data_IF_998267484797
#
_entry.id   IF_998267484797
#
_cell.length_a   1.000
_cell.length_b   1.000
_cell.length_c   1.000
_cell.angle_alpha   90.00
_cell.angle_beta   90.00
_cell.angle_gamma   90.00
#
_symmetry.space_group_name_H-M   'P 1'
#
loop_
_entity.id
_entity.type
_entity.pdbx_description
1 polymer ?
#
# COMPACT_ATOMS: atom_id res chain seq x y z
N UNK A 1 26.60 15.26 48.35
CA UNK A 1 26.60 15.89 47.17
C UNK A 1 26.62 14.33 46.59
N UNK A 2 27.55 13.42 47.05
CA UNK A 2 28.17 11.97 46.12
C UNK A 2 27.16 11.33 45.36
N UNK A 3 25.96 11.13 45.81
CA UNK A 3 24.60 10.39 45.36
C UNK A 3 24.17 11.08 43.93
N UNK A 4 24.04 12.50 43.91
CA UNK A 4 23.71 13.18 43.06
C UNK A 4 24.26 13.14 41.29
N UNK A 5 25.76 13.27 41.61
CA UNK A 5 26.50 12.78 40.37
C UNK A 5 26.59 11.47 40.04
N UNK A 6 26.33 10.33 40.94
CA UNK A 6 26.17 9.24 40.25
C UNK A 6 24.94 8.94 39.26
N UNK A 7 23.30 9.73 39.88
CA UNK A 7 22.37 9.44 39.33
C UNK A 7 22.31 10.20 37.99
N UNK A 8 23.35 11.62 38.20
CA UNK A 8 23.52 12.08 36.56
C UNK A 8 24.23 11.03 35.53
N UNK A 9 24.77 10.79 35.75
CA UNK A 9 25.63 9.67 35.18
C UNK A 9 24.90 8.38 34.88
N UNK A 10 24.02 7.82 35.48
CA UNK A 10 22.95 6.84 35.23
C UNK A 10 22.11 7.30 34.04
N UNK A 11 21.56 8.46 33.97
CA UNK A 11 20.25 9.20 33.24
C UNK A 11 21.23 9.30 32.60
N UNK A 12 22.61 10.07 32.21
CA UNK A 12 23.09 9.87 30.28
C UNK A 12 23.31 8.82 29.98
N UNK A 13 23.67 7.66 30.78
CA UNK A 13 23.89 6.34 29.99
C UNK A 13 22.87 5.91 30.03
N UNK A 14 21.51 6.12 30.03
CA UNK A 14 20.39 5.39 29.93
C UNK A 14 19.61 6.04 28.49
N UNK A 15 19.95 7.04 28.64
CA UNK A 15 19.73 8.08 27.34
C UNK A 15 20.89 8.05 26.48
N UNK A 16 22.36 7.98 26.05
CA UNK A 16 22.85 7.49 25.45
C UNK A 16 22.18 5.90 24.79
N UNK A 17 22.29 5.23 25.92
CA UNK A 17 21.75 3.43 25.27
C UNK A 17 19.66 3.58 24.90
N UNK A 18 19.43 4.78 24.81
CA UNK A 18 18.28 4.53 24.01
C UNK A 18 18.85 5.20 22.97
N UNK A 19 19.47 6.54 22.99
CA UNK A 19 19.93 6.51 21.54
C UNK A 19 20.14 5.80 20.18
N UNK A 20 21.53 4.96 21.06
CA UNK A 20 22.39 4.14 20.40
C UNK A 20 21.31 3.17 19.60
N UNK A 21 20.05 2.35 20.74
CA UNK A 21 19.36 1.62 20.46
C UNK A 21 18.33 1.70 18.62
N UNK A 22 18.18 3.13 18.66
CA UNK A 22 17.36 4.16 18.44
C UNK A 22 18.05 3.95 16.86
N UNK A 23 19.62 4.35 16.83
CA UNK A 23 20.22 4.39 15.28
C UNK A 23 20.34 3.10 15.33
N UNK A 24 20.53 2.16 15.63
CA UNK A 24 20.90 0.49 15.50
C UNK A 24 19.74 -0.02 14.74
N UNK A 25 18.57 0.14 15.24
CA UNK A 25 17.45 0.18 14.65
C UNK A 25 16.88 0.47 13.66
N UNK A 26 16.79 2.10 13.26
CA UNK A 26 17.21 2.88 11.82
C UNK A 26 17.94 2.14 11.35
N UNK A 27 19.35 1.89 11.68
CA UNK A 27 20.15 1.05 10.36
C UNK A 27 19.94 -0.32 9.70
N UNK A 28 19.06 -1.13 10.73
CA UNK A 28 18.87 -2.79 11.01
C UNK A 28 17.73 -2.72 9.98
N UNK A 29 16.71 -1.46 9.95
CA UNK A 29 15.27 -1.43 9.41
C UNK A 29 15.76 -0.58 8.20
N UNK A 30 16.69 -0.11 8.00
CA UNK A 30 17.20 0.19 6.54
C UNK A 30 18.17 -0.73 5.66
N UNK A 31 18.90 -1.45 6.44
CA UNK A 31 19.28 -2.94 5.40
C UNK A 31 18.64 -3.86 5.01
N UNK A 32 17.42 -4.01 6.23
CA UNK A 32 16.19 -5.23 5.61
C UNK A 32 15.23 -4.60 4.45
N UNK A 33 14.81 -3.25 4.59
CA UNK A 33 14.00 -2.91 3.98
C UNK A 33 14.13 -1.82 2.68
N UNK A 34 15.18 -0.93 2.93
CA UNK A 34 15.05 -0.17 2.18
C UNK A 34 15.60 -0.86 0.24
N UNK A 35 16.54 -1.75 0.29
CA UNK A 35 16.81 -2.56 -0.80
C UNK A 35 16.15 -2.83 -1.71
N UNK A 36 14.93 -3.24 -1.56
CA UNK A 36 13.58 -3.62 -2.52
C UNK A 36 12.35 -3.12 -2.10
N UNK A 37 12.59 -2.07 -1.38
CA UNK A 37 10.98 -0.77 -1.00
C UNK A 37 10.87 -0.05 -2.40
N UNK A 38 9.17 -0.12 -3.25
CA UNK A 38 8.89 0.26 -3.99
C UNK A 38 9.75 1.64 -4.10
N UNK A 39 9.98 2.35 -3.45
CA UNK A 39 10.07 4.00 -3.48
C UNK A 39 11.14 3.93 -4.03
N UNK A 40 12.24 3.14 -4.67
CA UNK A 40 13.35 3.44 -5.61
C UNK A 40 13.08 3.02 -6.68
N UNK A 41 11.73 2.50 -7.18
CA UNK A 41 11.65 2.43 -8.58
C UNK A 41 10.76 4.54 -9.05
N UNK A 42 11.43 4.96 -9.56
CA UNK A 42 11.63 6.22 -10.55
C UNK A 42 9.73 5.82 -10.79
N UNK A 43 8.89 7.02 -10.46
CA UNK A 43 7.74 6.85 -10.87
C UNK A 43 6.61 6.31 -9.58
N UNK A 44 7.40 6.14 -8.28
CA UNK A 44 6.24 5.61 -7.21
C UNK A 44 5.64 6.74 -6.35
N UNK A 45 4.75 7.01 -6.62
CA UNK A 45 3.60 8.01 -5.85
C UNK A 45 3.77 7.92 -4.71
N UNK A 46 3.34 7.05 -3.90
CA UNK A 46 2.89 6.21 -2.69
C UNK A 46 3.18 4.84 -2.12
N UNK A 47 3.13 4.26 -1.21
CA UNK A 47 3.92 3.22 -0.67
C UNK A 47 2.99 2.82 0.61
N UNK A 48 2.73 1.65 1.21
CA UNK A 48 2.01 1.48 2.19
C UNK A 48 1.75 -0.27 2.19
N UNK A 49 1.42 -0.43 4.11
CA UNK A 49 1.61 -1.92 4.37
C UNK A 49 3.44 -2.24 4.98
N UNK A 50 3.50 -3.45 5.63
CA UNK A 50 4.89 -4.19 5.94
C UNK A 50 5.49 -4.32 5.06
N UNK A 51 6.66 -4.08 4.91
CA UNK A 51 8.15 -3.71 4.07
C UNK A 51 7.27 -3.53 2.27
N UNK A 52 6.28 -2.35 2.66
CA UNK A 52 6.03 -1.62 1.61
C UNK A 52 5.15 -2.56 0.45
N UNK A 53 4.88 -3.08 0.67
CA UNK A 53 4.45 -4.13 0.08
C UNK A 53 3.13 -3.58 -1.33
N UNK A 54 2.32 -2.58 -0.96
CA UNK A 54 1.36 -1.67 -1.53
C UNK A 54 1.88 -0.83 -2.30
N UNK A 55 1.69 -0.64 -3.34
CA UNK A 55 2.49 0.76 -4.05
C UNK A 55 1.18 1.26 -5.24
N UNK A 56 1.47 2.65 -5.34
CA UNK A 56 1.07 3.05 -6.56
C UNK A 56 2.22 3.64 -6.95
N UNK A 57 2.24 3.44 -8.52
CA UNK A 57 2.77 4.16 -9.54
C UNK A 57 2.33 4.50 -10.75
N UNK A 58 2.68 6.07 -10.77
CA UNK A 58 2.29 7.00 -12.24
C UNK A 58 3.09 6.12 -13.41
N UNK A 59 2.46 6.58 -14.16
CA UNK A 59 3.06 6.15 -15.59
C UNK A 59 2.59 7.47 -16.69
N UNK A 60 3.66 8.03 -16.83
CA UNK A 60 3.96 9.46 -17.20
C UNK A 60 3.32 9.54 -18.85
N UNK A 61 2.01 9.14 -19.27
CA UNK A 61 1.68 9.33 -20.28
C UNK A 61 0.77 10.83 -20.73
N UNK A 62 -0.05 11.09 -21.52
CA UNK A 62 -0.91 12.18 -22.03
C UNK A 62 -1.37 12.92 -20.89
N UNK A 63 -2.01 11.77 -20.57
CA UNK A 63 -2.84 11.76 -19.10
C UNK A 63 -2.21 10.89 -18.31
N UNK A 64 -1.87 11.41 -16.61
CA UNK A 64 -0.54 10.38 -16.12
C UNK A 64 -1.55 9.07 -15.59
N UNK A 65 -1.63 8.14 -15.75
CA UNK A 65 -2.30 6.65 -14.95
C UNK A 65 -1.47 6.45 -13.72
N UNK A 66 -2.59 6.36 -12.85
CA UNK A 66 -1.88 5.75 -11.33
C UNK A 66 -2.25 4.11 -11.25
N UNK A 67 -1.51 3.59 -11.04
CA UNK A 67 -1.68 1.98 -11.10
C UNK A 67 -1.32 1.43 -9.50
N UNK A 68 -2.38 1.08 -9.31
CA UNK A 68 -1.93 0.15 -7.31
C UNK A 68 -1.62 -0.98 -7.97
N UNK A 69 -0.14 -1.36 -7.14
CA UNK A 69 0.53 -2.58 -7.17
C UNK A 69 0.39 -3.46 -5.99
N UNK A 70 0.45 -4.60 -6.09
CA UNK A 70 1.38 -5.28 -4.70
C UNK A 70 2.57 -5.74 -5.14
N UNK A 71 3.34 -6.03 -4.20
CA UNK A 71 5.14 -6.58 -4.77
C UNK A 71 5.15 -7.86 -4.12
N UNK A 72 4.14 -8.64 -3.36
CA UNK A 72 4.05 -9.34 -2.99
C UNK A 72 5.41 -10.16 -2.01
N UNK A 73 5.97 -9.56 -1.03
CA UNK A 73 7.77 -9.90 -0.83
C UNK A 73 7.81 -11.30 -0.40
N UNK A 74 6.80 -12.42 -0.64
CA UNK A 74 6.96 -13.81 0.23
C UNK A 74 7.21 -14.61 -1.20
N UNK A 75 5.96 -13.39 -2.15
CA UNK A 75 6.53 -14.43 -3.10
C UNK A 75 8.15 -14.01 -4.28
N UNK A 76 8.83 -13.21 -3.91
CA UNK A 76 9.42 -12.45 -4.63
C UNK A 76 10.83 -13.15 -3.75
N UNK A 77 10.56 -13.63 -2.60
CA UNK A 77 11.30 -14.75 -1.62
C UNK A 77 11.76 -15.97 -2.29
N UNK A 78 10.56 -16.26 -2.92
CA UNK A 78 10.14 -17.84 -3.12
C UNK A 78 10.91 -18.17 -4.78
N UNK A 79 11.11 -16.89 -5.34
CA UNK A 79 11.40 -16.84 -7.06
C UNK A 79 13.03 -16.42 -6.50
N UNK A 80 13.70 -16.16 -5.44
CA UNK A 80 14.84 -16.13 -5.27
C UNK A 80 15.57 -17.04 -4.68
N UNK A 81 14.54 -17.40 -4.15
CA UNK A 81 15.35 -19.31 -3.29
C UNK A 81 15.18 -20.57 -4.86
N UNK A 82 14.52 -20.17 -5.80
CA UNK A 82 14.19 -21.08 -6.92
C UNK A 82 15.20 -20.04 -8.25
N UNK A 83 16.05 -19.31 -7.96
CA UNK A 83 16.88 -18.62 -8.54
C UNK A 83 15.95 -18.08 -10.29
N UNK A 84 14.65 -18.07 -10.15
CA UNK A 84 13.73 -17.32 -11.09
C UNK A 84 14.15 -15.94 -10.91
N UNK A 85 14.70 -14.99 -12.16
CA UNK A 85 14.72 -13.66 -12.15
C UNK A 85 13.34 -13.60 -12.71
N UNK A 86 12.53 -12.68 -11.85
CA UNK A 86 11.05 -12.32 -12.50
C UNK A 86 10.63 -11.13 -11.29
N UNK A 87 10.18 -10.00 -11.59
CA UNK A 87 9.49 -9.24 -10.58
C UNK A 87 8.06 -9.78 -10.60
N UNK A 88 7.68 -10.52 -10.11
CA UNK A 88 5.88 -10.83 -9.66
C UNK A 88 5.26 -9.80 -9.31
N UNK A 89 4.55 -8.77 -9.97
CA UNK A 89 4.54 -7.51 -9.65
C UNK A 89 2.95 -7.69 -10.26
N UNK A 90 1.91 -7.62 -9.25
CA UNK A 90 0.41 -7.93 -8.99
C UNK A 90 -0.03 -6.50 -9.56
N UNK A 91 -0.74 -6.34 -10.41
CA UNK A 91 -1.26 -5.04 -10.23
C UNK A 91 -2.68 -5.12 -10.09
N UNK A 92 -3.55 -4.70 -9.45
CA UNK A 92 -4.24 -4.97 -8.63
C UNK A 92 -5.43 -3.79 -8.81
N UNK A 93 -5.16 -2.67 -9.49
CA UNK A 93 -5.78 -1.35 -10.48
C UNK A 93 -5.04 -1.10 -11.36
N UNK A 94 -5.52 -0.51 -12.36
CA UNK A 94 -4.77 -0.55 -13.63
C UNK A 94 -4.78 1.39 -13.82
N UNK A 95 -5.92 1.67 -12.68
CA UNK A 95 -6.15 3.14 -13.03
C UNK A 95 -7.00 3.76 -11.73
N UNK A 96 -6.24 4.30 -10.54
CA UNK A 96 -6.45 4.78 -9.54
C UNK A 96 -7.09 6.48 -9.96
N UNK A 97 -7.84 6.40 -9.22
CA UNK A 97 -8.61 8.03 -9.43
C UNK A 97 -8.54 8.77 -8.02
N UNK A 98 -8.96 7.98 -7.14
CA UNK A 98 -8.50 8.34 -5.67
C UNK A 98 -7.79 7.50 -4.78
N UNK A 99 -7.04 7.79 -3.45
CA UNK A 99 -6.76 6.77 -2.44
C UNK A 99 -6.41 7.85 -1.15
N UNK A 100 -6.66 7.12 0.00
CA UNK A 100 -6.59 7.62 0.78
C UNK A 100 -5.82 6.44 1.98
N UNK A 101 -4.26 6.86 2.62
CA UNK A 101 -4.07 5.96 3.49
C UNK A 101 -3.61 6.90 4.68
N UNK A 102 -3.83 6.49 6.20
CA UNK A 102 -3.01 6.55 7.13
C UNK A 102 -1.40 6.43 7.08
N UNK A 103 -1.01 7.66 7.03
CA UNK A 103 0.72 7.45 7.04
C UNK A 103 0.72 7.54 8.15
N UNK A 104 1.38 6.59 9.21
CA UNK A 104 1.15 6.48 10.23
C UNK A 104 2.91 6.86 10.63
N UNK A 105 2.73 7.79 11.86
CA UNK A 105 4.00 8.30 12.45
C UNK A 105 5.13 6.98 12.95
N UNK A 106 6.40 6.69 12.04
CA UNK A 106 7.14 5.79 12.17
C UNK A 106 6.76 4.28 12.20
N UNK A 107 7.27 3.58 11.46
CA UNK A 107 6.98 2.37 11.04
C UNK A 107 5.85 1.70 12.14
N UNK A 108 4.89 1.74 12.85
CA UNK A 108 3.86 1.15 13.49
C UNK A 108 3.18 1.03 12.86
N UNK A 109 2.75 -0.40 11.85
CA UNK A 109 1.74 -0.93 10.75
C UNK A 109 1.05 -1.32 11.62
N UNK A 110 0.27 -1.51 12.57
CA UNK A 110 -0.06 -2.70 13.33
C UNK A 110 -1.62 -2.47 12.92
N UNK A 111 -2.05 -1.15 12.62
CA UNK A 111 -3.27 -0.80 12.70
C UNK A 111 -4.12 0.22 11.02
N UNK A 112 -3.14 0.18 10.67
CA UNK A 112 -3.07 1.09 9.17
C UNK A 112 -3.98 0.07 8.10
N UNK A 113 -4.95 1.18 7.51
CA UNK A 113 -5.98 0.77 6.13
C UNK A 113 -5.29 1.35 5.46
N UNK A 114 -5.32 1.05 3.96
CA UNK A 114 -5.29 1.84 2.97
C UNK A 114 -6.48 1.77 2.09
N UNK A 115 -7.01 3.19 1.23
CA UNK A 115 -8.42 2.65 0.68
C UNK A 115 -8.18 3.41 -0.44
N UNK A 116 -8.26 2.92 -1.97
CA UNK A 116 -8.10 3.14 -2.73
C UNK A 116 -9.79 3.05 -3.91
N UNK A 117 -10.01 4.08 -4.75
CA UNK A 117 -10.72 3.82 -5.44
C UNK A 117 -10.96 4.01 -6.95
N UNK A 118 -10.91 3.33 -7.94
CA UNK A 118 -10.32 3.38 -9.37
C UNK A 118 -11.22 2.52 -10.48
N UNK A 119 -10.81 2.15 -11.20
CA UNK A 119 -11.17 1.38 -12.43
C UNK A 119 -11.62 0.71 -11.81
N UNK A 120 -11.23 -0.42 -11.36
CA UNK A 120 -11.49 -1.87 -10.72
C UNK A 120 -12.59 -2.09 -9.36
N UNK A 121 -12.65 -1.15 -9.14
CA UNK A 121 -13.67 -0.68 -7.78
C UNK A 121 -13.01 0.31 -6.38
N UNK A 122 -13.64 -0.19 -5.51
CA UNK A 122 -13.24 0.39 -4.39
C UNK A 122 -12.38 -0.43 -3.31
N UNK A 123 -10.95 -0.31 -3.21
CA UNK A 123 -9.93 -1.33 -2.12
C UNK A 123 -9.87 -1.02 -0.59
N UNK A 124 -10.22 -1.74 0.21
CA UNK A 124 -9.43 -1.69 1.40
C UNK A 124 -8.59 -2.66 1.62
N UNK A 125 -7.08 -2.25 1.69
CA UNK A 125 -6.04 -2.91 2.28
C UNK A 125 -5.67 -3.25 3.44
N UNK A 126 -5.78 -3.96 4.54
CA UNK A 126 -5.23 -4.04 5.35
C UNK A 126 -3.47 -4.35 5.77
N UNK A 127 -2.70 -3.79 6.59
CA UNK A 127 -1.43 -4.06 6.39
C UNK A 127 -1.28 -5.46 7.01
N UNK A 128 -1.71 -5.32 8.46
CA UNK A 128 -1.78 -6.78 9.28
C UNK A 128 -3.05 -7.39 9.71
N UNK A 129 -3.20 -8.69 10.06
CA UNK A 129 -2.68 -9.73 8.37
C UNK A 129 -3.13 -9.31 7.13
N UNK A 130 -2.21 -9.48 6.25
CA UNK A 130 -2.34 -8.65 4.65
C UNK A 130 -3.77 -9.15 4.42
N UNK A 131 -4.83 -8.22 4.09
CA UNK A 131 -6.43 -8.57 3.59
C UNK A 131 -6.66 -7.47 2.92
N UNK A 132 -7.24 -7.74 1.76
CA UNK A 132 -7.81 -6.80 0.84
C UNK A 132 -9.19 -7.61 0.40
N UNK A 133 -10.58 -6.13 0.97
CA UNK A 133 -11.73 -6.41 0.71
C UNK A 133 -11.71 -5.43 -0.45
N UNK A 134 -12.76 -5.69 -1.69
CA UNK A 134 -13.01 -5.00 -3.03
C UNK A 134 -14.14 -5.61 -3.40
N UNK A 135 -14.91 -3.88 -3.56
CA UNK A 135 -15.82 -3.66 -3.88
C UNK A 135 -16.23 -3.36 -5.78
N UNK A 136 -16.45 -4.62 -6.48
CA UNK A 136 -16.11 -4.20 -7.50
C UNK A 136 -17.03 -3.41 -8.90
N UNK A 137 -16.27 -2.42 -9.57
CA UNK A 137 -17.06 -2.10 -10.43
C UNK A 137 -17.81 -2.84 -11.51
N UNK A 138 -18.72 -2.43 -11.30
CA UNK A 138 -20.23 -3.15 -12.27
C UNK A 138 -20.01 -3.43 -13.96
N UNK A 139 -18.90 -1.83 -13.96
CA UNK A 139 -18.63 -1.09 -15.09
C UNK A 139 -17.53 -2.20 -15.85
N UNK A 140 -17.11 -2.53 -15.29
CA UNK A 140 -15.31 -3.39 -15.88
C UNK A 140 -15.40 -4.40 -16.83
N UNK A 141 -15.62 -3.87 -17.85
CA UNK A 141 -15.90 -5.33 -18.78
C UNK A 141 -14.88 -5.87 -20.06
N UNK A 142 -14.91 -6.64 -20.62
CA UNK A 142 -14.11 -7.27 -21.71
C UNK A 142 -12.88 -7.73 -21.22
N UNK A 143 -11.96 -7.58 -21.59
CA UNK A 143 -10.24 -7.96 -21.88
C UNK A 143 -9.54 -7.22 -20.35
N UNK A 144 -10.17 -6.17 -20.14
CA UNK A 144 -9.76 -5.08 -18.73
C UNK A 144 -10.31 -6.35 -17.32
N UNK A 145 -11.59 -7.08 -17.48
CA UNK A 145 -12.25 -7.76 -16.27
C UNK A 145 -11.54 -9.19 -16.58
N UNK A 146 -10.74 -9.56 -17.52
CA UNK A 146 -10.17 -10.83 -17.70
C UNK A 146 -9.01 -11.00 -16.49
N UNK A 147 -8.20 -9.64 -17.58
CA UNK A 147 -6.70 -9.50 -16.82
C UNK A 147 -7.10 -9.16 -15.28
N UNK A 148 -7.95 -8.51 -14.55
CA UNK A 148 -7.77 -8.35 -13.38
C UNK A 148 -9.05 -9.34 -12.58
N UNK A 149 -9.50 -10.14 -12.94
CA UNK A 149 -9.74 -11.09 -12.57
C UNK A 149 -8.37 -12.42 -12.78
N UNK A 150 -7.61 -12.68 -13.43
CA UNK A 150 -6.78 -13.19 -13.08
C UNK A 150 -5.74 -13.01 -12.03
N UNK A 151 -5.68 -11.68 -12.18
CA UNK A 151 -4.06 -11.10 -10.59
C UNK A 151 -4.97 -11.44 -9.72
N UNK A 152 -6.37 -10.87 -9.72
CA UNK A 152 -6.78 -11.49 -8.73
C UNK A 152 -7.04 -12.38 -7.92
N UNK A 153 -6.71 -13.58 -9.08
CA UNK A 153 -7.33 -15.18 -8.80
C UNK A 153 -6.21 -15.45 -7.99
N UNK A 154 -4.78 -14.90 -7.54
CA UNK A 154 -3.78 -15.25 -7.24
C UNK A 154 -3.41 -14.74 -5.76
N UNK A 155 -4.68 -14.26 -5.19
CA UNK A 155 -5.10 -14.07 -3.84
C UNK A 155 -5.96 -15.14 -3.01
N UNK A 156 -5.33 -15.70 -1.55
CA UNK A 156 -5.68 -16.92 -1.18
C UNK A 156 -7.33 -15.98 -0.95
N UNK A 157 -7.92 -16.95 -0.63
CA UNK A 157 -9.47 -16.68 0.22
C UNK A 157 -9.32 -15.81 1.71
N UNK A 158 -8.14 -16.07 2.05
CA UNK A 158 -7.77 -15.32 3.64
C UNK A 158 -7.46 -13.63 2.75
N UNK A 159 -6.42 -13.64 2.27
CA UNK A 159 -5.97 -12.59 1.64
C UNK A 159 -7.59 -11.64 1.07
N UNK A 160 -8.19 -12.18 -0.13
CA UNK A 160 -8.71 -11.19 -0.94
C UNK A 160 -10.06 -12.18 -0.41
N UNK A 161 -10.95 -10.68 -0.21
CA UNK A 161 -12.49 -11.26 0.52
C UNK A 161 -13.15 -9.76 -0.67
N UNK A 162 -14.12 -10.54 -1.88
CA UNK A 162 -15.06 -9.93 -2.61
C UNK A 162 -16.28 -9.33 -2.33
N UNK A 163 -16.27 -7.91 -2.00
CA UNK A 163 -17.74 -7.42 -1.41
C UNK A 163 -18.58 -7.53 -2.13
N UNK A 164 -19.72 -7.98 -2.26
CA UNK A 164 -21.37 -7.55 -2.86
C UNK A 164 -21.74 -6.09 -2.97
N UNK A 165 -21.93 -5.76 -1.89
CA UNK A 165 -22.52 -4.39 -1.59
C UNK A 165 -21.18 -3.18 -0.93
N UNK A 166 -21.70 -1.75 -0.98
CA UNK A 166 -21.28 -1.32 0.39
C UNK A 166 -21.84 -1.47 1.60
N UNK A 167 -22.81 -2.14 1.76
CA UNK A 167 -23.76 -2.50 3.01
C UNK A 167 -22.30 -3.30 3.51
N UNK A 168 -21.84 -3.99 2.84
CA UNK A 168 -20.73 -5.13 4.33
C UNK A 168 -19.40 -4.55 4.14
N UNK A 169 -19.14 -3.10 4.56
CA UNK A 169 -18.22 -2.15 4.38
C UNK A 169 -18.60 -1.72 6.00
N UNK A 170 -17.59 -1.54 6.94
CA UNK A 170 -17.62 -0.78 8.44
C UNK A 170 -18.25 0.35 8.07
N UNK A 171 -18.26 1.24 8.79
CA UNK A 171 -19.21 2.64 8.79
C UNK A 171 -17.75 3.49 8.61
N UNK A 172 -16.80 2.99 8.69
CA UNK A 172 -15.24 4.07 8.41
C UNK A 172 -14.81 3.86 7.29
N UNK A 173 -15.48 2.71 6.62
CA UNK A 173 -14.67 1.90 5.35
C UNK A 173 -15.68 2.97 4.61
N UNK A 174 -17.41 3.03 5.01
CA UNK A 174 -18.00 3.49 4.37
C UNK A 174 -17.99 4.92 4.41
N UNK A 175 -17.16 5.66 5.11
CA UNK A 175 -17.11 7.32 5.20
C UNK A 175 -16.05 7.51 3.91
N UNK A 176 -14.88 6.33 4.22
CA UNK A 176 -13.93 6.84 3.64
C UNK A 176 -13.81 6.61 1.93
N UNK A 177 -15.34 5.55 1.96
CA UNK A 177 -15.83 4.89 0.18
C UNK A 177 -16.24 6.41 -0.76
N UNK A 178 -16.97 7.05 0.39
CA UNK A 178 -17.81 8.52 0.26
C UNK A 178 -16.85 9.92 -0.11
N UNK A 179 -15.87 9.65 0.82
CA UNK A 179 -14.80 10.79 0.60
C UNK A 179 -13.81 10.78 -0.80
N UNK A 180 -13.75 9.53 -0.76
CA UNK A 180 -13.31 9.18 -2.56
C UNK A 180 -13.77 9.24 -3.35
N UNK A 181 -15.29 8.97 -3.18
CA UNK A 181 -15.93 9.32 -4.94
C UNK A 181 -15.91 10.79 -4.93
N UNK A 182 -15.80 11.68 -4.29
CA UNK A 182 -15.86 13.00 -4.48
C UNK A 182 -14.65 13.63 -4.59
N UNK A 183 -13.13 13.04 -3.65
CA UNK A 183 -12.16 13.40 -4.34
C UNK A 183 -11.82 12.71 -5.97
N UNK A 184 -12.56 11.73 -6.17
CA UNK A 184 -12.17 10.94 -7.47
C UNK A 184 -12.62 12.35 -9.00
N UNK A 185 -13.38 13.13 -8.74
CA UNK A 185 -14.71 13.23 -9.59
C UNK A 185 -13.56 14.18 -10.38
N UNK A 186 -12.86 15.09 -10.09
CA UNK A 186 -11.59 16.18 -10.77
C UNK A 186 -11.34 15.04 -11.64
N UNK A 187 -10.08 14.10 -11.20
CA UNK A 187 -9.70 13.15 -11.96
C UNK A 187 -10.09 12.36 -12.91
N UNK A 188 -11.74 12.03 -12.50
CA UNK A 188 -12.77 10.99 -13.53
C UNK A 188 -12.61 11.80 -14.67
N UNK A 189 -13.30 13.22 -14.37
CA UNK A 189 -13.24 14.23 -15.37
C UNK A 189 -12.29 14.42 -16.55
N UNK A 190 -11.11 14.24 -16.37
CA UNK A 190 -9.83 14.48 -16.60
C UNK A 190 -9.75 13.71 -17.56
N UNK A 191 -9.73 12.33 -17.27
CA UNK A 191 -10.04 11.41 -17.62
C UNK A 191 -11.12 10.88 -19.03
N UNK A 192 -11.85 11.49 -18.59
CA UNK A 192 -12.97 11.51 -19.82
C UNK A 192 -12.88 12.25 -20.75
N UNK A 193 -12.36 13.62 -20.16
CA UNK A 193 -12.34 14.55 -21.08
C UNK A 193 -10.86 13.94 -22.30
N UNK A 194 -10.08 13.24 -21.77
CA UNK A 194 -8.92 12.37 -22.45
C UNK A 194 -9.43 11.27 -23.35
N UNK A 195 -10.31 10.78 -23.13
CA UNK A 195 -11.22 9.40 -23.73
C UNK A 195 -10.16 8.28 -22.83
N UNK A 196 -9.91 8.47 -22.13
CA UNK A 196 -9.44 7.29 -21.12
C UNK A 196 -10.42 6.82 -20.22
N UNK A 197 -11.23 7.74 -19.87
CA UNK A 197 -12.11 6.77 -18.22
C UNK A 197 -13.20 5.38 -19.21
N UNK A 198 -12.90 4.17 -18.39
CA UNK A 198 -13.34 2.86 -19.01
C UNK A 198 -15.17 3.43 -18.87
#
# INVERSE_FOLDING_TARGET
MRNKSKLKKWSISIIALFICYHIVSVVVFFYRGLPHAPFWIDNVQYTFGKELRTYIVVIKDVSPRWILCDSSPEDQAELKEKHLTGRVKRVIDHNVYAYEGYDGFFFTYRDDVFYSYGSTGFFVIYAEPFQIKLIRNENLLGERKRVTDEDLSRYSQKELKLLTSVDELTKEEKEAYERLQVKAQKRIEELKNANEYP
#
